data_IF_090802601688
#
_entry.id   IF_090802601688
#
_cell.length_a   1.000
_cell.length_b   1.000
_cell.length_c   1.000
_cell.angle_alpha   90.00
_cell.angle_beta   90.00
_cell.angle_gamma   90.00
#
_symmetry.space_group_name_H-M   'P 1'
#
loop_
_entity.id
_entity.type
_entity.pdbx_description
1 polymer ?
#
# COMPACT_ATOMS: atom_id res chain seq x y z
N UNK A 1 -25.73 11.78 -5.17
CA UNK A 1 -24.38 12.60 -5.92
C UNK A 1 -23.59 11.52 -6.22
N UNK A 2 -22.99 12.01 -7.27
CA UNK A 2 -21.76 10.87 -8.07
C UNK A 2 -20.59 11.56 -7.38
N UNK A 3 -19.69 10.70 -6.85
CA UNK A 3 -17.96 10.56 -6.47
C UNK A 3 -17.11 10.38 -7.30
N UNK A 4 -17.35 10.02 -8.02
CA UNK A 4 -16.49 9.26 -9.29
C UNK A 4 -15.09 10.04 -9.79
N UNK A 5 -13.90 9.87 -9.74
CA UNK A 5 -12.84 10.69 -10.25
C UNK A 5 -12.25 9.69 -10.87
N UNK A 6 -11.83 10.48 -12.21
CA UNK A 6 -10.25 10.18 -13.09
C UNK A 6 -8.95 10.77 -12.84
N UNK A 7 -8.36 9.87 -12.64
CA UNK A 7 -7.31 10.57 -12.34
C UNK A 7 -5.87 10.01 -13.27
N UNK A 8 -5.66 10.51 -14.57
CA UNK A 8 -4.89 10.07 -15.51
C UNK A 8 -5.63 8.54 -15.86
N UNK A 9 -4.79 7.32 -16.08
CA UNK A 9 -5.67 6.01 -16.57
C UNK A 9 -6.64 5.41 -15.15
N UNK A 10 -6.57 6.01 -13.99
CA UNK A 10 -7.46 5.88 -12.75
C UNK A 10 -8.73 5.99 -12.83
N UNK A 11 -9.42 5.51 -12.89
CA UNK A 11 -10.74 5.57 -11.97
C UNK A 11 -11.27 4.69 -11.27
N UNK A 12 -12.17 5.77 -10.11
CA UNK A 12 -12.14 5.73 -8.66
C UNK A 12 -13.68 5.84 -8.63
N UNK A 13 -14.13 4.85 -7.82
CA UNK A 13 -15.54 5.19 -7.25
C UNK A 13 -16.04 6.33 -6.63
N UNK A 14 -15.05 7.05 -6.06
CA UNK A 14 -14.87 8.03 -5.15
C UNK A 14 -13.30 9.10 -4.61
N UNK A 15 -13.33 9.85 -3.91
CA UNK A 15 -11.76 10.43 -4.26
C UNK A 15 -10.97 10.00 -2.42
N UNK A 16 -11.63 8.68 -2.07
CA UNK A 16 -11.19 8.55 -0.78
C UNK A 16 -9.78 6.89 -0.82
N UNK A 17 -8.91 7.77 -0.75
CA UNK A 17 -7.72 6.59 -0.63
C UNK A 17 -7.25 6.53 0.88
N UNK A 18 -6.54 5.47 0.70
CA UNK A 18 -6.32 5.44 2.00
C UNK A 18 -4.75 5.26 1.73
N UNK A 19 -3.97 5.88 2.22
CA UNK A 19 -2.68 5.96 2.09
C UNK A 19 -1.70 5.38 2.60
N UNK A 20 -0.91 5.14 1.67
CA UNK A 20 0.49 3.79 2.03
C UNK A 20 0.86 3.83 3.78
N UNK A 21 1.44 3.00 4.00
CA UNK A 21 1.85 2.79 5.21
C UNK A 21 1.05 3.07 6.47
N UNK A 22 -0.38 3.24 6.42
CA UNK A 22 -1.48 3.62 7.18
C UNK A 22 -2.13 2.10 7.17
N UNK A 23 -2.42 1.70 5.93
CA UNK A 23 -3.81 0.38 5.50
C UNK A 23 -2.96 -0.66 5.00
N UNK A 24 -1.74 -1.27 5.71
CA UNK A 24 -1.37 -2.39 5.49
C UNK A 24 -0.98 -2.74 4.16
N UNK A 25 -1.15 -4.30 3.78
CA UNK A 25 -1.61 -4.31 2.12
C UNK A 25 -3.34 -4.17 1.99
N UNK A 26 -4.12 -3.85 2.68
CA UNK A 26 -5.50 -3.91 2.53
C UNK A 26 -6.75 -4.85 2.90
N UNK A 27 -5.94 -5.71 2.96
CA UNK A 27 -6.35 -7.45 3.39
C UNK A 27 -6.54 -7.39 5.03
N UNK A 28 -5.71 -6.71 5.66
CA UNK A 28 -5.43 -6.30 7.25
C UNK A 28 -7.46 -5.90 7.66
N UNK A 29 -7.62 -4.71 6.99
CA UNK A 29 -8.89 -4.32 7.14
C UNK A 29 -9.89 -5.07 6.72
N UNK A 30 -9.72 -5.68 5.93
CA UNK A 30 -11.14 -6.34 5.67
C UNK A 30 -12.43 -7.05 6.34
N UNK A 31 -12.16 -7.22 7.74
CA UNK A 31 -13.20 -7.36 9.07
C UNK A 31 -13.61 -5.93 9.59
N UNK A 32 -12.94 -5.21 8.89
CA UNK A 32 -13.54 -3.39 9.66
C UNK A 32 -14.14 -2.70 8.83
N UNK A 33 -13.65 -2.65 7.25
CA UNK A 33 -14.63 -2.22 6.31
C UNK A 33 -14.41 -2.89 5.47
N UNK A 34 -15.75 -2.83 4.23
CA UNK A 34 -15.83 -3.42 2.66
C UNK A 34 -14.96 -2.43 1.90
N UNK A 35 -13.83 -3.33 1.75
CA UNK A 35 -12.74 -2.61 0.84
C UNK A 35 -13.18 -2.05 -0.66
N UNK A 36 -14.32 -2.53 -0.90
CA UNK A 36 -14.70 -2.33 -2.20
C UNK A 36 -15.91 -0.90 -1.98
N UNK A 37 -15.98 -0.26 -1.29
CA UNK A 37 -16.06 1.27 -0.90
C UNK A 37 -15.17 2.44 -1.32
N UNK A 38 -14.62 2.23 -0.47
CA UNK A 38 -12.97 2.76 -1.30
C UNK A 38 -12.59 2.99 -2.37
N UNK A 39 -12.76 4.57 -2.57
CA UNK A 39 -11.91 4.82 -4.34
C UNK A 39 -10.69 4.09 -4.77
N UNK A 40 -9.66 3.76 -3.62
CA UNK A 40 -8.19 2.84 -3.89
C UNK A 40 -7.82 2.83 -2.36
N UNK A 41 -7.14 2.21 -2.53
CA UNK A 41 -5.88 2.29 -1.36
C UNK A 41 -4.78 1.85 -1.69
N UNK A 42 -3.08 2.49 -1.36
CA UNK A 42 -2.22 1.99 -1.31
C UNK A 42 -1.53 1.57 -0.46
N UNK A 43 -0.72 0.19 -0.76
CA UNK A 43 -0.36 -0.76 0.07
C UNK A 43 0.91 0.24 0.86
N UNK A 44 1.19 -0.52 1.73
CA UNK A 44 2.67 -0.50 2.08
C UNK A 44 3.72 -0.62 1.14
N UNK A 45 4.74 0.32 1.33
CA UNK A 45 6.06 -0.01 0.37
C UNK A 45 6.45 -1.20 0.64
N UNK A 46 6.95 -1.63 -1.29
CA UNK A 46 7.24 -2.69 -1.41
C UNK A 46 9.09 -2.60 -1.94
N UNK A 47 9.67 -3.51 -1.42
CA UNK A 47 11.30 -3.77 -1.68
C UNK A 47 11.22 -4.91 -2.05
N UNK A 48 12.12 -4.70 -2.95
CA UNK A 48 12.50 -6.27 -4.08
C UNK A 48 12.80 -7.44 -2.63
N UNK A 49 13.57 -7.24 -1.49
CA UNK A 49 13.86 -7.89 -0.69
C UNK A 49 12.85 -7.98 0.44
N UNK A 50 12.46 -8.69 1.70
CA UNK A 50 11.66 -7.94 3.11
C UNK A 50 12.99 -7.18 3.59
N UNK A 51 12.02 -6.24 3.81
CA UNK A 51 12.37 -5.24 5.29
C UNK A 51 12.10 -5.19 6.56
N UNK A 52 13.00 -5.49 7.90
CA UNK A 52 12.28 -5.81 9.37
C UNK A 52 12.59 -4.27 9.63
N UNK A 53 12.26 -3.18 9.06
CA UNK A 53 12.27 -1.58 9.46
C UNK A 53 13.35 -1.03 11.28
N UNK A 54 13.48 -0.40 11.27
CA UNK A 54 14.16 0.33 12.68
C UNK A 54 14.19 -0.34 13.88
N UNK A 55 14.88 -0.26 15.03
CA UNK A 55 14.78 -0.60 16.43
C UNK A 55 13.14 0.01 16.92
N UNK A 56 12.32 -0.42 18.01
CA UNK A 56 11.27 0.10 18.66
C UNK A 56 12.16 0.91 19.39
N UNK A 57 11.16 2.04 19.71
CA UNK A 57 9.88 2.57 19.66
C UNK A 57 10.30 3.67 18.16
N UNK A 58 9.00 3.11 17.56
CA UNK A 58 8.80 3.30 15.88
C UNK A 58 7.75 4.22 15.92
N UNK A 59 6.82 4.25 16.40
CA UNK A 59 5.63 5.51 16.72
C UNK A 59 6.00 6.77 18.23
N UNK A 60 5.36 7.61 17.88
CA UNK A 60 5.37 8.30 19.28
C UNK A 60 3.83 8.88 18.68
N UNK A 61 3.20 9.84 20.05
CA UNK A 61 2.18 10.60 19.80
C UNK A 61 2.56 11.99 19.58
N UNK A 62 2.20 12.77 18.97
CA UNK A 62 1.95 14.42 18.79
C UNK A 62 0.68 14.69 19.14
N UNK A 63 0.88 16.60 19.70
CA UNK A 63 -0.24 17.07 19.76
C UNK A 63 -0.82 16.91 18.33
N UNK A 64 -2.32 16.19 18.73
CA UNK A 64 -3.02 16.33 17.19
C UNK A 64 -2.52 15.34 15.75
N UNK A 65 -1.65 14.66 16.64
CA UNK A 65 -0.76 13.56 15.45
C UNK A 65 0.37 12.55 15.85
N UNK A 66 0.92 12.22 15.26
CA UNK A 66 1.97 10.98 15.66
C UNK A 66 3.26 11.35 14.98
N UNK A 67 4.52 11.18 15.20
CA UNK A 67 5.90 10.60 14.73
C UNK A 67 5.69 9.02 14.30
N UNK A 68 6.33 8.31 13.00
CA UNK A 68 6.74 7.37 13.24
C UNK A 68 7.98 6.83 12.42
N UNK A 69 8.81 6.16 12.17
CA UNK A 69 9.97 6.44 11.85
C UNK A 69 10.01 4.14 11.50
N UNK A 70 9.25 3.80 11.21
CA UNK A 70 8.64 2.55 10.76
C UNK A 70 10.14 1.36 10.07
N UNK A 71 10.91 2.91 9.36
CA UNK A 71 11.92 2.36 8.73
C UNK A 71 11.34 1.01 7.65
N UNK A 72 10.66 1.38 6.77
CA UNK A 72 9.98 0.82 5.68
C UNK A 72 9.86 -0.69 5.98
N UNK A 73 9.63 -1.80 7.19
CA UNK A 73 8.99 -3.00 6.91
C UNK A 73 8.14 -2.99 6.12
N UNK A 74 8.42 -4.36 5.35
CA UNK A 74 7.67 -4.97 4.44
C UNK A 74 7.87 -6.17 3.77
N UNK A 75 6.96 -7.11 3.47
CA UNK A 75 6.99 -8.76 3.13
C UNK A 75 7.90 -8.54 1.98
N UNK A 76 8.69 -7.73 1.25
CA UNK A 76 9.15 -8.41 -0.05
C UNK A 76 8.48 -8.26 -1.25
N UNK A 77 8.83 -7.82 -2.38
CA UNK A 77 8.04 -8.36 -3.33
C UNK A 77 7.43 -10.01 -4.12
N UNK A 78 8.72 -10.76 -3.24
CA UNK A 78 8.21 -12.41 -3.83
C UNK A 78 6.75 -12.57 -3.50
N UNK A 79 6.96 -12.14 -2.13
CA UNK A 79 5.71 -12.70 -0.92
C UNK A 79 4.46 -12.45 -1.41
N UNK A 80 4.68 -10.61 -1.68
CA UNK A 80 3.37 -10.08 -2.02
C UNK A 80 2.71 -10.52 -2.98
N UNK A 81 3.98 -10.85 -3.83
CA UNK A 81 3.10 -11.79 -5.58
C UNK A 81 2.50 -12.57 -5.16
N UNK A 82 2.81 -13.47 -4.51
CA UNK A 82 2.26 -15.13 -4.57
C UNK A 82 1.21 -14.96 -3.34
N UNK A 83 1.51 -14.08 -2.34
CA UNK A 83 0.43 -14.56 -1.05
C UNK A 83 -0.58 -13.78 -1.02
N UNK A 84 -0.49 -12.01 -1.37
CA UNK A 84 -1.22 -11.00 -1.19
C UNK A 84 -2.09 -10.45 -2.18
N UNK A 85 -1.53 -10.03 -3.26
CA UNK A 85 -1.68 -9.53 -4.63
C UNK A 85 -2.86 -10.69 -5.26
N UNK A 86 -3.13 -12.57 -4.94
CA UNK A 86 -3.72 -13.14 -5.52
C UNK A 86 -5.01 -12.98 -4.99
N UNK A 87 -5.46 -12.69 -3.48
CA UNK A 87 -6.29 -12.36 -2.84
C UNK A 87 -6.94 -11.06 -3.11
N UNK A 88 -6.06 -9.92 -3.24
CA UNK A 88 -6.92 -8.46 -3.86
C UNK A 88 -7.38 -8.60 -5.00
N UNK A 89 -7.27 -9.31 -6.04
CA UNK A 89 -7.71 -9.27 -6.98
C UNK A 89 -9.50 -9.94 -7.09
N UNK A 90 -10.06 -10.07 -5.93
CA UNK A 90 -11.03 -10.31 -5.36
C UNK A 90 -11.93 -9.16 -5.58
N UNK A 91 -11.29 -8.11 -5.31
CA UNK A 91 -12.08 -6.61 -4.63
C UNK A 91 -11.68 -5.22 -5.63
N UNK A 92 -13.05 -4.80 -6.04
CA UNK A 92 -12.94 -3.82 -7.30
C UNK A 92 -12.57 -2.35 -7.14
N UNK A 93 -12.05 -2.12 -5.60
CA UNK A 93 -11.23 -0.91 -5.46
C UNK A 93 -10.05 -0.65 -6.30
N UNK A 94 -9.80 0.53 -6.30
CA UNK A 94 -8.08 0.61 -7.17
C UNK A 94 -7.15 0.13 -6.18
N UNK A 95 -6.27 -0.64 -6.64
CA UNK A 95 -5.35 -1.04 -5.51
C UNK A 95 -4.23 -0.19 -6.14
N UNK A 96 -3.49 0.51 -5.49
CA UNK A 96 -2.13 1.13 -5.83
C UNK A 96 -0.94 0.62 -5.08
N UNK A 97 0.12 -0.07 -5.70
CA UNK A 97 1.23 -0.63 -5.25
C UNK A 97 1.91 0.45 -5.11
N UNK A 98 2.29 0.66 -3.66
CA UNK A 98 3.19 1.68 -3.40
C UNK A 98 4.29 0.85 -3.34
N UNK A 99 6.08 1.39 -4.26
CA UNK A 99 7.02 0.73 -3.79
C UNK A 99 8.69 1.32 -4.08
N UNK A 100 9.73 0.56 -3.51
CA UNK A 100 10.98 1.94 -3.61
C UNK A 100 11.83 1.20 -3.55
N UNK A 101 13.06 1.18 -3.71
CA UNK A 101 14.75 0.62 -4.41
C UNK A 101 15.50 1.47 -3.86
N UNK A 102 16.43 1.28 -3.03
CA UNK A 102 18.13 1.54 -2.73
C UNK A 102 18.85 2.06 -3.91
N UNK A 103 18.32 1.74 -4.69
CA UNK A 103 18.93 1.93 -6.26
C UNK A 103 18.25 2.01 -6.98
N UNK A 104 18.54 2.99 -8.29
CA UNK A 104 17.44 2.83 -9.71
C UNK A 104 17.53 2.13 -10.34
N UNK A 105 18.11 0.64 -10.14
CA UNK A 105 18.18 -0.52 -10.78
C UNK A 105 17.19 -1.16 -10.00
N UNK A 106 17.04 -1.07 -8.96
CA UNK A 106 15.98 -1.76 -8.03
C UNK A 106 14.61 -0.63 -8.26
N UNK A 107 14.08 -0.23 -8.52
CA UNK A 107 13.13 0.82 -8.92
C UNK A 107 12.60 0.21 -10.45
N UNK A 108 13.51 0.07 -10.97
CA UNK A 108 12.91 -0.74 -12.46
C UNK A 108 12.77 -2.06 -12.72
N UNK A 109 13.30 -3.00 -11.42
CA UNK A 109 13.12 -4.44 -11.35
C UNK A 109 11.69 -4.47 -10.66
N UNK A 110 11.84 -3.54 -9.84
CA UNK A 110 10.12 -3.70 -8.95
C UNK A 110 9.33 -2.82 -9.88
N UNK A 111 9.33 -1.78 -10.54
CA UNK A 111 8.59 -1.49 -11.58
C UNK A 111 8.26 -2.67 -12.35
N UNK A 112 8.99 -3.43 -13.39
CA UNK A 112 8.87 -4.50 -14.39
C UNK A 112 8.02 -5.49 -14.05
N UNK A 113 8.65 -6.25 -12.72
CA UNK A 113 7.78 -7.12 -11.90
C UNK A 113 6.45 -6.83 -11.26
N UNK A 114 5.94 -5.96 -11.39
CA UNK A 114 4.50 -4.86 -11.10
C UNK A 114 3.48 -4.55 -12.23
N UNK A 115 4.23 -4.62 -13.39
CA UNK A 115 3.60 -4.21 -14.77
C UNK A 115 2.82 -5.15 -15.55
#
# INVERSE_FOLDING_TARGET
>A
MDLSVKLGSLLLNNPVIAASGTFGYGLEYRSLVDLNILGGFSTKGLSLQPKVGNPVPRVIETSSGMLNAIGLENIGLKAFLSEKLPQLKNYKTCLIVNFFGDTQQEYVEMAQALS
#
